data_IF_255323674856
#
_entry.id   IF_255323674856
#
_cell.length_a   1.000
_cell.length_b   1.000
_cell.length_c   1.000
_cell.angle_alpha   90.00
_cell.angle_beta   90.00
_cell.angle_gamma   90.00
#
_symmetry.space_group_name_H-M   'P 1'
#
loop_
_entity.id
_entity.type
_entity.pdbx_description
1 polymer ?
#
# COMPACT_ATOMS: atom_id res chain seq x y z
N UNK A 1 60.21 72.27 -10.27
CA UNK A 1 61.50 71.60 -11.02
C UNK A 1 61.18 69.60 -10.81
N UNK A 2 61.84 69.41 -12.00
CA UNK A 2 61.22 67.88 -12.48
C UNK A 2 62.30 66.76 -11.70
N UNK A 3 61.61 65.70 -10.94
CA UNK A 3 62.31 64.35 -11.10
C UNK A 3 61.56 63.34 -10.51
N UNK A 4 60.83 62.83 -11.31
CA UNK A 4 61.10 61.11 -11.59
C UNK A 4 61.69 60.41 -10.92
N UNK A 5 61.14 58.96 -10.46
CA UNK A 5 62.38 58.02 -10.31
C UNK A 5 61.40 56.46 -9.53
N UNK A 6 61.29 55.98 -10.36
CA UNK A 6 61.20 54.48 -10.78
C UNK A 6 60.47 53.83 -9.30
N UNK A 7 58.73 53.24 -9.71
CA UNK A 7 58.66 52.33 -8.85
C UNK A 7 58.77 50.93 -9.09
N UNK A 8 59.57 49.45 -8.27
CA UNK A 8 59.90 48.73 -8.86
C UNK A 8 58.91 47.68 -8.44
N UNK A 9 57.53 46.98 -8.82
CA UNK A 9 57.27 46.03 -8.36
C UNK A 9 57.81 44.97 -8.17
N UNK A 10 57.85 44.61 -6.76
CA UNK A 10 57.99 43.07 -6.25
C UNK A 10 57.21 42.25 -5.86
N UNK A 11 56.23 41.48 -6.47
CA UNK A 11 55.21 40.39 -6.19
C UNK A 11 55.37 39.55 -5.08
N UNK A 12 54.93 39.70 -4.22
CA UNK A 12 54.93 38.95 -2.97
C UNK A 12 53.10 37.56 -3.62
N UNK A 13 53.71 36.38 -3.38
CA UNK A 13 52.49 36.13 -3.64
C UNK A 13 52.31 35.27 -2.32
N UNK A 14 51.47 35.73 -1.98
CA UNK A 14 50.84 35.30 -0.71
C UNK A 14 49.83 34.02 -0.84
N UNK A 15 50.29 32.78 -0.57
CA UNK A 15 49.37 31.55 -0.88
C UNK A 15 48.03 32.17 0.21
N UNK A 16 47.04 31.64 -0.15
CA UNK A 16 46.02 31.40 0.30
C UNK A 16 45.72 30.38 1.70
N UNK A 17 45.51 30.35 2.78
CA UNK A 17 45.44 29.61 3.75
C UNK A 17 44.10 28.46 3.31
N UNK A 18 43.99 27.63 3.01
CA UNK A 18 42.85 26.67 3.03
C UNK A 18 41.99 26.91 4.45
N UNK A 19 40.55 27.90 4.19
CA UNK A 19 39.18 27.28 5.54
C UNK A 19 39.75 25.94 5.30
N UNK A 20 39.79 25.47 6.66
CA UNK A 20 39.20 24.15 7.32
C UNK A 20 37.98 24.35 7.38
N UNK A 21 36.95 23.93 6.70
CA UNK A 21 35.42 23.74 6.99
C UNK A 21 34.99 22.89 8.39
N UNK A 22 34.16 23.46 9.21
CA UNK A 22 33.79 22.56 10.52
C UNK A 22 32.77 21.37 9.99
N UNK A 23 32.84 20.61 11.23
CA UNK A 23 32.40 19.23 11.07
C UNK A 23 30.71 19.57 10.45
N UNK A 24 30.45 18.75 9.05
CA UNK A 24 28.74 19.36 9.24
C UNK A 24 28.29 18.62 9.98
N UNK A 25 26.99 18.69 10.32
CA UNK A 25 26.26 18.57 11.84
C UNK A 25 25.48 17.31 10.83
N UNK A 26 25.43 16.47 11.87
CA UNK A 26 24.71 15.29 11.51
C UNK A 26 23.04 15.44 10.58
N UNK A 27 23.10 14.55 9.83
CA UNK A 27 21.57 14.95 8.93
C UNK A 27 20.52 14.79 10.26
N UNK A 28 19.56 15.82 10.37
CA UNK A 28 18.18 15.08 11.22
C UNK A 28 17.86 13.97 11.15
N UNK A 29 18.32 13.33 12.14
CA UNK A 29 17.66 11.47 12.25
C UNK A 29 15.96 12.02 11.97
N UNK A 30 15.96 10.69 10.36
CA UNK A 30 14.81 10.67 9.57
C UNK A 30 13.89 10.01 10.88
N UNK A 31 12.88 11.03 11.64
CA UNK A 31 11.52 10.80 12.60
C UNK A 31 11.44 9.38 11.78
N UNK A 32 11.55 8.71 12.07
CA UNK A 32 10.93 6.93 11.92
C UNK A 32 9.34 7.42 12.49
N UNK A 33 8.46 8.31 12.04
CA UNK A 33 7.00 8.31 12.77
C UNK A 33 6.34 6.86 11.49
N UNK A 34 6.79 5.93 12.21
CA UNK A 34 5.86 4.88 12.01
C UNK A 34 4.11 5.17 11.65
N UNK A 35 4.13 6.11 11.14
CA UNK A 35 2.69 6.43 10.92
C UNK A 35 1.93 4.92 10.39
N UNK A 36 0.69 4.34 11.16
CA UNK A 36 0.21 3.74 10.22
C UNK A 36 -0.44 3.71 9.43
N UNK A 37 -0.46 3.46 8.42
CA UNK A 37 -1.05 3.99 7.17
C UNK A 37 -2.38 3.98 7.34
N UNK A 38 -3.48 4.74 6.79
CA UNK A 38 -4.99 4.73 6.63
C UNK A 38 -5.26 3.95 5.42
N UNK A 39 -6.24 2.88 5.36
CA UNK A 39 -6.85 2.39 4.54
C UNK A 39 -7.18 3.74 3.10
N UNK A 40 -7.16 3.37 1.65
CA UNK A 40 -7.80 4.41 1.25
C UNK A 40 -9.16 4.68 1.75
N UNK A 41 -10.28 5.43 0.35
CA UNK A 41 -11.33 6.15 1.05
C UNK A 41 -11.78 5.59 -0.78
N UNK A 42 -13.09 4.52 -0.40
CA UNK A 42 -14.06 4.41 -1.37
C UNK A 42 -15.13 4.67 -1.49
N UNK A 43 -16.19 5.42 -2.27
CA UNK A 43 -17.20 5.53 -2.20
C UNK A 43 -18.24 4.36 -2.24
N UNK A 44 -19.17 4.40 -1.08
CA UNK A 44 -20.32 3.22 -0.93
C UNK A 44 -21.06 3.24 -2.29
N UNK A 45 -21.53 2.27 -2.69
CA UNK A 45 -22.72 1.86 -3.69
C UNK A 45 -22.42 0.60 -4.19
N UNK A 46 -23.03 0.53 -5.71
CA UNK A 46 -23.01 -0.61 -6.05
C UNK A 46 -21.83 -0.90 -6.76
N UNK A 47 -20.92 -1.96 -6.19
CA UNK A 47 -19.50 -2.57 -6.80
C UNK A 47 -19.85 -4.13 -7.64
N UNK A 48 -19.36 -3.97 -8.76
CA UNK A 48 -18.34 -4.68 -9.47
C UNK A 48 -16.95 -5.22 -8.89
N UNK A 49 -16.87 -6.68 -8.67
CA UNK A 49 -15.96 -7.06 -8.70
C UNK A 49 -15.16 -8.70 -9.44
N UNK A 50 -14.50 -8.27 -10.50
CA UNK A 50 -13.93 -9.19 -11.19
C UNK A 50 -12.76 -10.21 -10.21
N UNK A 51 -12.65 -11.31 -10.14
CA UNK A 51 -11.52 -12.06 -9.33
C UNK A 51 -11.38 -13.05 -10.01
N UNK A 52 -9.81 -13.07 -10.22
CA UNK A 52 -8.85 -13.74 -10.98
C UNK A 52 -7.84 -14.97 -9.82
N UNK A 53 -8.46 -15.75 -9.74
CA UNK A 53 -7.62 -16.85 -9.03
C UNK A 53 -6.68 -17.85 -9.36
N UNK A 54 -5.50 -18.01 -9.49
CA UNK A 54 -4.43 -18.92 -9.60
C UNK A 54 -3.68 -19.47 -8.11
N UNK A 55 -4.42 -20.80 -8.13
CA UNK A 55 -3.91 -22.32 -7.84
C UNK A 55 -2.73 -22.79 -8.49
N UNK A 56 -1.21 -23.16 -7.61
CA UNK A 56 0.01 -23.68 -8.29
C UNK A 56 -0.46 -25.14 -8.64
N UNK A 57 -1.59 -25.39 -8.40
CA UNK A 57 -2.32 -27.00 -8.76
C UNK A 57 -2.85 -27.01 -10.11
N UNK A 58 -3.23 -25.71 -10.40
CA UNK A 58 -4.83 -25.86 -11.67
C UNK A 58 -3.76 -25.15 -12.98
N UNK A 59 -3.65 -25.85 -14.22
CA UNK A 59 -3.16 -25.11 -15.13
C UNK A 59 -4.23 -23.62 -16.38
N UNK A 60 -5.08 -23.36 -15.12
CA UNK A 60 -5.59 -22.22 -15.58
C UNK A 60 -6.24 -21.79 -14.54
N UNK A 61 -6.34 -20.26 -14.76
CA UNK A 61 -6.96 -18.82 -13.71
C UNK A 61 -8.31 -19.46 -14.00
N UNK A 62 -8.69 -19.42 -12.35
CA UNK A 62 -10.36 -19.20 -12.43
C UNK A 62 -11.50 -17.61 -12.58
N UNK A 63 -11.93 -17.48 -13.05
CA UNK A 63 -12.30 -15.91 -13.06
C UNK A 63 -13.88 -16.32 -12.45
N UNK A 64 -14.36 -15.17 -11.24
CA UNK A 64 -15.24 -14.89 -11.06
C UNK A 64 -15.61 -13.67 -10.64
N UNK A 65 -17.20 -13.21 -10.92
CA UNK A 65 -17.59 -11.98 -11.02
C UNK A 65 -18.86 -11.86 -10.25
N UNK A 66 -18.67 -10.51 -9.24
CA UNK A 66 -19.73 -10.20 -8.11
C UNK A 66 -20.47 -8.96 -8.07
N UNK A 67 -21.24 -8.84 -7.95
CA UNK A 67 -21.79 -7.64 -7.73
C UNK A 67 -22.41 -7.22 -6.74
N UNK A 68 -22.76 -6.40 -5.86
CA UNK A 68 -22.97 -6.30 -4.39
C UNK A 68 -22.65 -4.81 -3.97
N UNK A 69 -23.80 -4.11 -3.18
CA UNK A 69 -24.19 -2.94 -2.35
C UNK A 69 -22.54 -3.21 -1.52
N UNK A 70 -21.38 -2.36 -1.33
CA UNK A 70 -20.23 -2.41 -0.56
C UNK A 70 -19.91 -1.04 -0.12
N UNK A 71 -19.17 -0.62 0.84
CA UNK A 71 -18.44 0.37 1.50
C UNK A 71 -17.01 -0.38 1.52
N UNK A 72 -16.26 -0.31 0.52
CA UNK A 72 -14.95 -1.21 0.13
C UNK A 72 -14.22 -1.19 1.77
N UNK A 73 -13.52 0.28 1.78
CA UNK A 73 -12.68 0.88 2.76
C UNK A 73 -13.16 -0.43 4.58
N UNK A 74 -15.03 -0.05 4.64
CA UNK A 74 -15.51 -0.55 6.07
C UNK A 74 -15.08 -2.54 5.89
N UNK A 75 -15.82 -2.72 4.83
CA UNK A 75 -15.19 -4.49 4.55
C UNK A 75 -13.96 -5.13 5.08
N UNK A 76 -12.75 -4.02 4.27
CA UNK A 76 -11.52 -4.06 4.77
C UNK A 76 -11.25 -4.28 5.79
N UNK A 77 -11.69 -3.38 6.36
CA UNK A 77 -11.44 -3.09 8.04
C UNK A 77 -11.95 -4.36 8.74
N UNK A 78 -13.26 -4.77 8.27
CA UNK A 78 -13.76 -5.59 9.03
C UNK A 78 -13.26 -7.41 9.27
N UNK A 79 -12.67 -7.16 7.48
CA UNK A 79 -11.94 -8.47 7.17
C UNK A 79 -10.55 -8.55 7.78
N UNK A 80 -9.97 -7.66 8.43
CA UNK A 80 -8.88 -7.57 8.89
C UNK A 80 -8.84 -7.68 10.33
N UNK A 81 -9.61 -7.09 10.98
CA UNK A 81 -10.22 -7.48 12.39
C UNK A 81 -10.66 -8.83 12.55
N UNK A 82 -11.64 -9.82 11.69
CA UNK A 82 -11.71 -10.67 11.67
C UNK A 82 -10.89 -11.68 11.38
N UNK A 83 -9.86 -11.61 10.86
CA UNK A 83 -8.83 -11.94 10.55
C UNK A 83 -7.89 -12.35 11.67
N UNK A 84 -7.70 -11.00 12.71
CA UNK A 84 -7.04 -10.76 13.95
C UNK A 84 -7.99 -11.69 14.96
N UNK A 85 -9.11 -11.92 15.27
CA UNK A 85 -9.29 -12.82 15.74
C UNK A 85 -9.28 -14.31 15.62
N UNK A 86 -8.63 -14.42 14.31
CA UNK A 86 -8.31 -15.78 14.13
C UNK A 86 -6.88 -16.06 14.59
N UNK A 87 -6.49 -15.10 15.28
CA UNK A 87 -4.68 -15.36 15.47
C UNK A 87 -3.73 -14.70 14.27
N UNK A 88 -4.63 -14.13 13.45
CA UNK A 88 -3.85 -13.85 12.33
C UNK A 88 -2.85 -12.47 12.59
N UNK A 89 -1.45 -12.29 12.43
CA UNK A 89 -0.30 -11.32 12.78
C UNK A 89 -0.55 -10.15 11.57
N UNK A 90 -0.67 -9.09 11.79
CA UNK A 90 -0.42 -8.07 10.87
C UNK A 90 0.78 -7.46 10.75
N UNK A 91 1.72 -6.81 9.84
CA UNK A 91 2.44 -6.32 9.51
C UNK A 91 1.51 -4.40 9.72
N UNK A 92 2.38 -3.56 10.03
CA UNK A 92 1.91 -2.34 9.91
C UNK A 92 1.25 -1.60 8.56
N UNK A 93 0.13 -1.31 7.87
CA UNK A 93 -0.03 -0.62 6.38
C UNK A 93 1.58 0.32 6.06
N UNK A 94 1.41 -0.29 4.87
CA UNK A 94 2.39 0.63 4.42
C UNK A 94 1.88 1.66 2.99
N UNK A 95 2.12 2.54 2.78
CA UNK A 95 1.32 3.18 2.34
C UNK A 95 2.63 3.71 1.07
N UNK A 96 2.40 4.03 -0.67
CA UNK A 96 3.37 4.99 -1.33
C UNK A 96 2.24 5.35 -2.33
N UNK A 97 1.73 6.60 -2.48
CA UNK A 97 1.17 7.01 -2.99
C UNK A 97 -0.31 6.69 -3.04
N UNK A 98 -0.39 5.83 -4.27
CA UNK A 98 -1.63 4.61 -4.39
C UNK A 98 -1.74 3.55 -4.32
N UNK A 99 -0.52 3.06 -4.04
CA UNK A 99 -0.56 1.50 -3.28
C UNK A 99 0.13 1.19 -1.79
N UNK A 100 -1.00 0.45 -1.53
CA UNK A 100 -1.15 0.10 -0.35
C UNK A 100 -1.10 -1.24 -0.09
N UNK A 101 0.41 -1.12 0.89
CA UNK A 101 0.92 -2.76 1.14
C UNK A 101 0.38 -3.42 2.04
N UNK A 102 -0.07 -4.55 2.58
CA UNK A 102 -0.26 -5.37 3.81
C UNK A 102 0.30 -6.75 3.80
N UNK A 103 0.54 -7.27 4.92
CA UNK A 103 1.44 -8.31 5.02
C UNK A 103 1.06 -8.94 6.15
N UNK A 104 0.28 -10.63 6.27
CA UNK A 104 -0.14 -10.93 7.75
C UNK A 104 0.38 -12.53 7.90
N UNK A 105 0.80 -12.94 8.75
CA UNK A 105 0.70 -14.51 9.00
C UNK A 105 -0.17 -14.88 9.61
N UNK A 106 -0.80 -15.72 9.20
CA UNK A 106 -1.90 -16.54 9.65
C UNK A 106 -1.51 -18.29 10.41
N UNK A 107 -1.92 -18.01 11.47
CA UNK A 107 -1.69 -19.89 11.66
C UNK A 107 -2.55 -20.46 10.88
N UNK A 108 -1.91 -22.07 10.80
CA UNK A 108 -2.95 -22.84 10.11
C UNK A 108 -2.22 -24.19 10.49
N UNK A 109 -2.92 -25.66 10.38
CA UNK A 109 -2.89 -27.01 11.06
C UNK A 109 -1.08 -27.67 10.03
N UNK A 110 -0.75 -27.05 9.13
CA UNK A 110 0.01 -27.23 8.06
C UNK A 110 1.42 -26.34 8.21
N UNK A 111 1.43 -25.57 9.19
CA UNK A 111 1.95 -24.61 9.35
C UNK A 111 1.52 -22.62 9.12
N UNK A 112 2.34 -21.97 9.37
CA UNK A 112 1.84 -20.78 9.20
C UNK A 112 2.12 -20.51 7.58
N UNK A 113 0.83 -19.61 6.98
CA UNK A 113 0.42 -18.82 5.83
C UNK A 113 1.08 -17.46 6.47
N UNK A 114 2.26 -17.46 4.91
CA UNK A 114 2.20 -16.01 4.76
C UNK A 114 1.09 -15.41 3.77
N UNK A 115 0.56 -14.10 4.45
CA UNK A 115 -0.15 -13.68 2.74
C UNK A 115 0.44 -12.25 2.61
N UNK A 116 0.51 -11.59 1.45
CA UNK A 116 0.89 -10.29 0.90
C UNK A 116 -0.29 -9.93 0.19
N UNK A 117 -0.44 -8.77 -0.01
CA UNK A 117 -1.41 -7.91 -0.46
C UNK A 117 -1.17 -6.42 -1.09
N UNK A 118 -1.36 -6.35 -2.14
CA UNK A 118 -0.87 -4.55 -2.80
C UNK A 118 -2.34 -4.46 -3.80
N UNK A 119 -2.54 -3.07 -2.56
CA UNK A 119 -4.07 -2.80 -3.06
C UNK A 119 -3.64 -1.46 -3.88
N UNK A 120 -3.97 -1.57 -5.19
CA UNK A 120 -3.88 0.09 -5.97
C UNK A 120 -4.93 0.85 -6.14
N UNK A 121 -5.01 1.93 -5.74
CA UNK A 121 -6.80 3.03 -5.76
C UNK A 121 -5.86 3.85 -6.45
N UNK A 122 -6.69 3.35 -8.09
CA UNK A 122 -6.87 4.42 -9.01
C UNK A 122 -7.19 5.56 -8.29
N UNK A 123 -8.97 5.42 -8.17
CA UNK A 123 -9.84 6.63 -7.83
C UNK A 123 -10.34 6.06 -6.91
N UNK A 124 -11.20 6.78 -6.19
CA UNK A 124 -12.83 6.89 -5.18
C UNK A 124 -13.23 5.87 -5.95
N UNK A 125 -14.11 5.42 -7.20
CA UNK A 125 -14.98 4.65 -7.26
C UNK A 125 -14.03 3.29 -8.31
N UNK A 126 -12.79 3.13 -8.37
CA UNK A 126 -11.53 1.60 -8.99
C UNK A 126 -10.70 1.51 -7.81
N UNK A 127 -10.39 0.21 -7.68
CA UNK A 127 -8.85 -0.47 -7.51
C UNK A 127 -8.89 -1.70 -8.09
N UNK A 128 -7.62 -1.68 -8.24
CA UNK A 128 -6.94 -3.41 -7.72
C UNK A 128 -6.25 -4.19 -6.92
N UNK A 129 -6.77 -5.27 -6.75
CA UNK A 129 -5.72 -5.61 -5.24
C UNK A 129 -5.25 -7.04 -5.75
N UNK A 130 -4.24 -7.31 -5.70
CA UNK A 130 -3.64 -8.66 -6.01
C UNK A 130 -2.48 -9.05 -4.46
N UNK A 131 -2.99 -10.33 -4.37
CA UNK A 131 -2.70 -11.12 -3.21
C UNK A 131 -2.68 -12.14 -3.53
N UNK A 132 -1.49 -13.03 -2.75
CA UNK A 132 -0.66 -14.03 -2.61
C UNK A 132 -0.68 -14.46 -1.30
N UNK A 133 -0.89 -15.91 -1.19
CA UNK A 133 -0.55 -16.55 0.21
C UNK A 133 0.01 -17.68 -0.03
N UNK A 134 1.23 -17.77 0.29
CA UNK A 134 2.14 -18.67 0.62
C UNK A 134 2.24 -19.72 1.59
N UNK A 135 1.84 -21.11 1.53
CA UNK A 135 2.15 -21.69 2.66
C UNK A 135 3.41 -22.89 2.48
N UNK A 136 4.01 -23.85 3.28
CA UNK A 136 5.04 -24.60 2.80
C UNK A 136 5.32 -25.27 1.25
N UNK A 137 3.95 -25.77 0.94
CA UNK A 137 3.53 -26.48 -0.55
C UNK A 137 2.93 -26.36 -1.27
N UNK A 138 2.36 -24.66 -1.45
CA UNK A 138 1.91 -24.37 -2.38
C UNK A 138 1.91 -22.63 -2.20
N UNK A 139 1.95 -21.91 -3.38
CA UNK A 139 1.21 -20.76 -3.71
C UNK A 139 0.02 -20.61 -4.38
N UNK A 140 -1.14 -19.21 -3.62
CA UNK A 140 -1.88 -18.62 -4.51
C UNK A 140 -1.69 -17.62 -4.51
N UNK A 141 -2.30 -17.57 -5.66
CA UNK A 141 -2.34 -15.85 -6.43
C UNK A 141 -3.58 -15.45 -6.85
N UNK A 142 -4.06 -14.21 -6.18
CA UNK A 142 -5.51 -13.83 -6.67
C UNK A 142 -5.39 -12.41 -6.99
N UNK A 143 -5.90 -12.12 -8.07
CA UNK A 143 -6.17 -10.75 -8.27
C UNK A 143 -8.13 -10.12 -7.96
N UNK A 144 -8.01 -9.00 -7.97
CA UNK A 144 -9.59 -8.50 -7.92
C UNK A 144 -9.40 -7.10 -8.84
N UNK A 145 -10.33 -6.47 -9.56
CA UNK A 145 -10.55 -5.60 -10.45
C UNK A 145 -11.68 -5.47 -10.04
N UNK A 146 -11.97 -3.92 -8.97
CA UNK A 146 -13.26 -3.46 -8.45
C UNK A 146 -13.69 -2.11 -9.22
N UNK A 147 -15.16 -2.25 -9.52
CA UNK A 147 -15.23 -0.54 -9.99
C UNK A 147 -16.91 -0.54 -9.30
N UNK A 148 -16.80 0.45 -9.03
CA UNK A 148 -18.56 1.23 -8.79
C UNK A 148 -19.45 1.55 -10.04
N UNK A 149 -20.60 1.41 -9.69
CA UNK A 149 -21.18 1.06 -11.00
C UNK A 149 -22.38 1.75 -10.71
N UNK A 150 -22.98 2.79 -9.25
CA UNK A 150 -23.63 3.86 -9.04
C UNK A 150 -23.93 3.15 -7.71
N UNK A 151 -25.43 4.21 -7.76
CA UNK A 151 -26.01 3.90 -6.02
C UNK A 151 -26.60 2.36 -6.33
N UNK A 152 -26.72 1.71 -4.69
CA UNK A 152 -27.22 0.86 -4.54
C UNK A 152 -29.03 0.70 -4.98
N UNK A 153 -29.85 -0.81 -5.34
CA UNK A 153 -30.83 -0.15 -6.31
C UNK A 153 -31.73 -0.76 -4.77
N UNK A 154 -32.95 0.39 -4.75
CA UNK A 154 -34.25 -0.54 -3.47
C UNK A 154 -33.67 0.44 -2.54
N UNK A 155 -32.59 0.91 -2.26
CA UNK A 155 -31.80 1.52 -0.77
C UNK A 155 -32.29 3.57 -1.07
N UNK A 156 -32.79 3.82 -2.24
CA UNK A 156 -32.59 5.21 -2.20
C UNK A 156 -31.08 6.23 -1.90
N UNK A 157 -30.47 7.33 -2.51
CA UNK A 157 -29.95 7.79 -1.46
C UNK A 157 -29.63 7.92 -0.58
N UNK A 158 -28.69 7.06 -0.07
CA UNK A 158 -28.22 7.13 1.66
C UNK A 158 -28.60 5.97 2.47
N UNK A 159 -29.81 4.80 2.43
CA UNK A 159 -29.27 3.89 3.01
C UNK A 159 -28.63 2.93 3.59
N UNK A 160 -28.55 2.52 4.55
CA UNK A 160 -26.99 1.90 4.67
C UNK A 160 -26.89 0.29 3.94
N UNK A 161 -25.84 0.31 3.83
CA UNK A 161 -25.96 -1.18 2.83
C UNK A 161 -25.59 -2.30 3.88
N UNK A 162 -26.87 -3.11 3.68
CA UNK A 162 -26.85 -4.46 4.34
C UNK A 162 -25.44 -5.27 4.30
N UNK A 163 -25.33 -6.17 4.75
CA UNK A 163 -24.12 -6.88 4.74
C UNK A 163 -24.68 -8.22 4.50
N UNK A 164 -24.05 -8.61 3.21
CA UNK A 164 -23.86 -8.97 2.39
C UNK A 164 -23.72 -10.39 2.84
N UNK A 165 -25.04 -11.87 2.98
CA UNK A 165 -24.61 -12.70 3.76
C UNK A 165 -23.60 -13.79 3.35
N UNK A 166 -22.94 -14.24 4.06
CA UNK A 166 -21.36 -14.90 3.32
C UNK A 166 -21.96 -16.18 2.61
N UNK A 167 -21.57 -16.75 1.17
CA UNK A 167 -21.67 -17.90 0.63
C UNK A 167 -21.64 -19.09 1.40
N UNK A 168 -22.39 -20.15 1.08
CA UNK A 168 -22.69 -21.43 1.96
C UNK A 168 -21.22 -22.00 1.29
N UNK A 169 -20.15 -22.53 2.16
CA UNK A 169 -18.79 -23.42 1.66
C UNK A 169 -19.69 -24.52 1.00
N UNK A 170 -19.51 -24.58 -0.19
CA UNK A 170 -19.92 -25.71 -0.57
C UNK A 170 -18.85 -27.10 -0.19
N UNK A 171 -19.15 -28.07 -0.05
CA UNK A 171 -18.96 -29.25 0.45
C UNK A 171 -17.47 -30.01 -0.12
#
# INVERSE_FOLDING_TARGET
MIAVGACLLVAMTCTPVRAVNPPAAPPPAADSQTSTAELPRFQAGLWEYRRTLVRGDKTKPQVTTVKKCADPAAEMREKMEALRKKSCQFTPLRRNQDHYVSSWLCPAPGGPVRFRDVLIASDLTSYQDVSEAHSAQHVTQQKIEARRLGECPGLGSGAPLLRTPKPPRQP
#
